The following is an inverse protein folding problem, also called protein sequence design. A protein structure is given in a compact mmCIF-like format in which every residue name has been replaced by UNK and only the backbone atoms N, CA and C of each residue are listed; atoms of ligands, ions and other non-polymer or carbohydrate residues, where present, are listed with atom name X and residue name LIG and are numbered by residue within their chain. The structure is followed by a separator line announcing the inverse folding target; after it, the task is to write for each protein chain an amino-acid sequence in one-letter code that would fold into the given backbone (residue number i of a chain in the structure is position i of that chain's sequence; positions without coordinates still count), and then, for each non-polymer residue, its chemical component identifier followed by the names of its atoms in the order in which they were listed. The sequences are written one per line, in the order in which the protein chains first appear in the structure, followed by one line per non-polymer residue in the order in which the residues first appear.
data_IF_590687551657
#
_entry.id   IF_590687551657
#
_cell.length_a   1.000
_cell.length_b   1.000
_cell.length_c   1.000
_cell.angle_alpha   90.00
_cell.angle_beta   90.00
_cell.angle_gamma   90.00
#
_symmetry.space_group_name_H-M   'P 1'
#
loop_
_entity.id
_entity.type
_entity.pdbx_description
1 polymer ?
#
# COMPACT_ATOMS: atom_id res chain seq x y z
N UNK A 1 -3.45 25.92 13.76
CA UNK A 1 -4.16 25.48 12.85
C UNK A 1 -3.36 24.58 11.91
N UNK A 2 -3.70 23.58 11.66
CA UNK A 2 -2.66 21.94 11.30
C UNK A 2 -1.90 21.97 9.96
N UNK A 3 -1.00 22.12 9.88
CA UNK A 3 0.41 22.02 9.08
C UNK A 3 0.35 20.56 8.37
N UNK A 4 -1.12 19.64 9.00
CA UNK A 4 -0.71 18.69 7.79
C UNK A 4 -1.14 18.50 6.10
N UNK A 5 -1.68 19.68 5.72
CA UNK A 5 -2.27 19.69 4.45
C UNK A 5 -0.94 19.56 3.22
N UNK A 6 0.36 19.65 3.19
CA UNK A 6 1.02 20.03 2.48
C UNK A 6 1.74 18.95 1.94
N UNK A 7 2.07 17.64 2.88
CA UNK A 7 2.55 16.72 1.98
C UNK A 7 1.50 15.58 1.22
N UNK A 8 0.57 15.78 1.11
CA UNK A 8 -0.93 14.78 0.86
C UNK A 8 -0.54 15.16 -1.08
N UNK A 9 -0.42 16.66 -0.90
CA UNK A 9 -0.58 16.83 -2.59
C UNK A 9 0.10 16.40 -3.61
N UNK A 10 1.72 16.30 -2.72
CA UNK A 10 2.56 16.32 -3.68
C UNK A 10 2.60 14.90 -3.56
N UNK A 11 2.45 13.68 -2.94
CA UNK A 11 2.65 12.61 -3.34
C UNK A 11 1.25 11.86 -4.24
N UNK A 12 0.16 12.56 -4.05
CA UNK A 12 -0.55 12.14 -5.10
C UNK A 12 -0.94 12.40 -6.49
N UNK A 13 -0.25 13.83 -6.80
CA UNK A 13 0.64 13.46 -8.43
C UNK A 13 1.37 13.15 -8.67
N UNK A 14 2.66 12.43 -8.08
CA UNK A 14 3.95 11.13 -8.32
C UNK A 14 2.75 9.95 -8.33
N UNK A 15 2.01 9.53 -7.80
CA UNK A 15 1.10 8.60 -8.19
C UNK A 15 0.37 8.53 -9.05
N UNK A 16 -0.59 9.86 -9.24
CA UNK A 16 -1.12 9.91 -10.65
C UNK A 16 -0.33 9.85 -12.26
N UNK A 17 0.59 9.98 -11.74
CA UNK A 17 1.84 10.28 -12.82
C UNK A 17 2.24 9.22 -12.83
N UNK A 18 1.90 8.11 -12.22
CA UNK A 18 2.81 6.42 -12.31
C UNK A 18 1.55 5.93 -12.57
N UNK A 19 0.30 6.13 -13.24
CA UNK A 19 -0.62 5.43 -13.66
C UNK A 19 -1.73 4.49 -12.11
N UNK A 20 -1.48 4.92 -10.95
CA UNK A 20 -1.84 4.23 -10.06
C UNK A 20 -3.40 4.33 -9.78
N UNK A 21 -4.00 2.96 -9.41
CA UNK A 21 -5.67 3.66 -9.05
C UNK A 21 -5.95 3.88 -7.57
N UNK A 22 -6.70 4.54 -7.27
CA UNK A 22 -7.00 4.82 -5.91
C UNK A 22 -6.58 3.92 -4.74
N UNK A 23 -7.11 2.51 -5.10
CA UNK A 23 -7.09 1.08 -4.20
C UNK A 23 -5.49 0.85 -4.17
N UNK A 24 -4.70 0.74 -5.15
CA UNK A 24 -3.17 1.07 -5.09
C UNK A 24 -2.66 1.68 -4.49
N UNK A 25 -2.66 3.01 -4.14
CA UNK A 25 -2.16 4.14 -3.81
C UNK A 25 -2.92 3.54 -2.18
N UNK A 26 -3.89 3.31 -1.44
CA UNK A 26 -4.58 2.96 -0.64
C UNK A 26 -3.84 2.15 0.20
N UNK A 27 -3.36 1.28 -0.51
CA UNK A 27 -2.75 -0.19 -0.10
C UNK A 27 -0.77 -0.03 -0.06
N UNK A 28 -0.60 1.00 -1.01
CA UNK A 28 0.66 1.13 -1.10
C UNK A 28 1.02 1.96 0.08
N UNK A 29 0.31 2.77 0.87
CA UNK A 29 0.67 3.65 1.90
C UNK A 29 0.16 3.05 3.37
N UNK A 30 -0.90 2.13 3.15
CA UNK A 30 -1.09 1.62 4.21
C UNK A 30 0.15 0.65 4.90
N UNK A 31 0.73 0.13 4.09
CA UNK A 31 1.54 -0.64 3.61
C UNK A 31 2.85 -0.28 4.22
N UNK A 32 3.52 1.07 3.56
CA UNK A 32 4.68 1.93 3.78
C UNK A 32 4.51 2.34 5.48
N UNK A 33 3.10 2.78 5.84
CA UNK A 33 2.83 2.83 7.21
C UNK A 33 3.31 1.95 8.28
N UNK A 34 2.65 0.96 8.28
CA UNK A 34 2.83 -0.23 8.91
C UNK A 34 4.11 -1.20 9.30
N UNK A 35 4.90 -1.23 7.87
CA UNK A 35 5.87 -1.69 7.56
C UNK A 35 5.32 -3.15 7.25
N UNK A 36 6.56 -4.03 7.30
CA UNK A 36 6.51 -5.32 6.87
C UNK A 36 5.72 -6.43 8.17
N UNK A 37 4.52 -5.71 7.16
CA UNK A 37 2.83 -6.64 7.59
C UNK A 37 1.98 -7.69 6.60
N UNK A 38 1.01 -8.31 7.53
CA UNK A 38 0.54 -9.19 6.52
C UNK A 38 -1.18 -8.64 5.78
N UNK A 39 -1.31 -9.05 5.02
CA UNK A 39 -2.39 -8.65 3.81
C UNK A 39 -4.09 -8.29 5.23
N UNK A 40 -4.45 -9.20 6.08
CA UNK A 40 -4.56 -8.61 7.34
C UNK A 40 -4.66 -7.17 7.88
N UNK A 41 -3.49 -6.74 8.08
CA UNK A 41 -3.39 -5.67 8.93
C UNK A 41 -3.62 -4.33 7.77
N UNK A 42 -2.97 -4.64 6.70
CA UNK A 42 -3.38 -3.82 5.45
C UNK A 42 -4.52 -3.55 4.82
N UNK A 43 -5.38 -4.50 4.82
CA UNK A 43 -6.08 -4.51 4.58
C UNK A 43 -7.32 -3.56 5.15
N UNK A 44 -6.87 -3.96 6.89
CA UNK A 44 -7.61 -3.32 7.53
C UNK A 44 -7.21 -1.05 7.90
N UNK A 45 -5.95 -1.12 7.34
CA UNK A 45 -5.25 0.09 7.54
C UNK A 45 -5.84 0.61 5.75
N UNK A 46 -5.72 0.39 4.72
CA UNK A 46 -6.26 0.31 3.66
C UNK A 46 -8.10 0.70 3.46
N UNK A 47 -8.76 0.29 4.20
CA UNK A 47 -10.11 -0.39 4.70
C UNK A 47 -10.30 -0.87 3.08
N UNK A 48 -10.33 -2.00 3.05
CA UNK A 48 -10.32 -2.33 1.99
C UNK A 48 -10.81 -4.38 1.94
N UNK A 49 -11.59 -4.98 1.22
CA UNK A 49 -11.46 -6.18 1.89
C UNK A 49 -10.42 -7.04 1.31
N UNK A 50 -10.00 -7.97 2.21
CA UNK A 50 -8.49 -8.59 1.50
C UNK A 50 -8.16 -9.28 0.31
N UNK A 51 -9.39 -9.63 -0.59
CA UNK A 51 -9.85 -10.12 -1.63
C UNK A 51 -9.37 -8.93 -2.54
N UNK A 52 -9.49 -7.79 -2.55
CA UNK A 52 -9.18 -6.79 -3.11
C UNK A 52 -8.16 -6.15 -2.77
N UNK A 53 -7.04 -6.38 -1.26
CA UNK A 53 -5.56 -6.04 -1.27
C UNK A 53 -5.04 -7.20 -1.95
N UNK A 54 -5.52 -8.33 -1.83
CA UNK A 54 -4.36 -9.36 -2.70
C UNK A 54 -4.24 -8.95 -4.47
N UNK A 55 -5.20 -8.43 -5.29
CA UNK A 55 -5.54 -7.98 -6.42
C UNK A 55 -4.34 -6.79 -6.25
N UNK A 56 -4.60 -6.00 -5.17
CA UNK A 56 -3.71 -4.72 -5.38
C UNK A 56 -2.19 -5.13 -5.29
N UNK A 57 -2.22 -6.03 -4.04
CA UNK A 57 -0.56 -6.11 -3.88
C UNK A 57 0.06 -7.12 -5.42
N UNK A 58 -0.70 -7.68 -6.08
CA UNK A 58 -0.17 -8.53 -7.26
C UNK A 58 0.23 -7.34 -8.11
N UNK A 59 -0.52 -6.71 -8.27
CA UNK A 59 -0.44 -5.42 -9.21
C UNK A 59 0.71 -4.53 -9.00
N UNK A 60 0.85 -4.42 -7.62
CA UNK A 60 2.28 -3.22 -7.00
C UNK A 60 3.89 -4.16 -7.47
N UNK A 61 3.18 -5.46 -7.15
CA UNK A 61 4.28 -6.60 -7.02
C UNK A 61 5.07 -5.69 -8.68
N UNK A 62 3.89 -5.88 -9.69
CA UNK A 62 4.13 -6.21 -11.07
C UNK A 62 4.66 -4.68 -11.90
N UNK A 63 4.43 -3.94 -10.81
CA UNK A 63 4.78 -2.33 -11.19
C UNK A 63 6.24 -2.22 -9.72
N UNK A 64 6.71 -3.49 -8.93
CA UNK A 64 7.82 -2.88 -8.57
C UNK A 64 7.62 -2.53 -7.31
N UNK A 65 6.72 -1.85 -6.79
CA UNK A 65 6.74 -1.14 -5.77
C UNK A 65 5.96 -1.84 -4.51
N UNK A 66 6.12 -3.24 -4.11
CA UNK A 66 5.37 -4.32 -3.12
C UNK A 66 6.88 -5.28 -3.10
N UNK A 67 7.10 -5.63 -2.52
CA UNK A 67 8.31 -6.52 -1.88
C UNK A 67 7.06 -7.56 -0.91
N UNK A 68 7.64 -8.83 -1.00
CA UNK A 68 6.91 -9.93 -0.23
C UNK A 68 8.19 -10.62 0.79
N UNK A 69 8.29 -10.68 1.99
CA UNK A 69 8.94 -11.29 2.72
C UNK A 69 8.35 -12.24 3.25
N UNK A 70 9.23 -13.39 3.57
CA UNK A 70 8.97 -14.77 4.27
C UNK A 70 9.39 -14.93 5.80
N UNK A 71 9.01 -14.46 6.56
CA UNK A 71 9.43 -14.82 8.24
C UNK A 71 8.89 -16.18 9.33
N UNK A 72 9.43 -17.03 8.64
CA UNK A 72 9.37 -18.05 9.03
C UNK A 72 8.30 -18.73 8.23
N UNK A 73 6.88 -19.20 8.84
CA UNK A 73 5.68 -19.98 7.97
C UNK A 73 4.52 -18.30 7.47
N UNK A 74 5.12 -16.98 7.65
CA UNK A 74 3.98 -16.13 7.39
C UNK A 74 5.00 -14.94 6.46
N UNK A 75 3.98 -15.01 5.42
CA UNK A 75 4.31 -13.87 4.20
C UNK A 75 3.75 -12.55 5.03
N UNK A 76 4.77 -11.84 4.77
CA UNK A 76 4.78 -10.14 5.19
C UNK A 76 5.13 -9.24 4.19
N UNK A 77 4.54 -8.28 3.96
CA UNK A 77 4.05 -7.07 2.64
C UNK A 77 5.14 -5.92 3.00
N UNK A 78 5.60 -5.68 2.35
CA UNK A 78 6.21 -3.87 2.54
C UNK A 78 6.60 -3.42 1.20
N UNK A 79 6.43 -2.64 1.10
CA UNK A 79 6.02 -1.10 0.27
C UNK A 79 7.68 -0.37 -0.19
#
# INVERSE_FOLDING_TARGET
MNDTNMKTSKFYKVITELGLTPNEVSVYLAALSLGPSSVAHIARAAELERANVYRVIDSLQNHGLMSISIDGLKKKYAA
#
